data_IF_471680658649
#
_entry.id   IF_471680658649
#
_cell.length_a   1.000
_cell.length_b   1.000
_cell.length_c   1.000
_cell.angle_alpha   90.00
_cell.angle_beta   90.00
_cell.angle_gamma   90.00
#
_symmetry.space_group_name_H-M   'P 1'
#
loop_
_entity.id
_entity.type
_entity.pdbx_description
1 polymer ?
#
# COMPACT_ATOMS: atom_id res chain seq x y z
N UNK A 1 20.50 30.59 -31.26
CA UNK A 1 20.45 30.54 -30.22
C UNK A 1 18.70 30.62 -29.34
N UNK A 2 17.92 29.36 -29.31
CA UNK A 2 16.66 29.94 -29.14
C UNK A 2 16.59 29.40 -27.74
N UNK A 3 15.97 30.63 -26.87
CA UNK A 3 16.38 30.58 -25.25
C UNK A 3 14.47 29.77 -24.79
N UNK A 4 14.53 28.88 -24.67
CA UNK A 4 13.33 28.64 -24.38
C UNK A 4 13.08 28.10 -22.39
N UNK A 5 13.27 30.11 -22.04
CA UNK A 5 12.84 30.41 -20.77
C UNK A 5 12.02 30.84 -20.66
N UNK A 6 10.67 30.88 -20.83
CA UNK A 6 9.19 31.50 -20.37
C UNK A 6 9.70 32.14 -19.35
N UNK A 7 9.95 33.31 -18.77
CA UNK A 7 10.06 33.36 -17.12
C UNK A 7 8.73 33.15 -15.90
N UNK A 8 7.28 33.11 -17.05
CA UNK A 8 6.19 32.92 -16.07
C UNK A 8 5.55 31.98 -16.46
N UNK A 9 6.19 30.77 -15.79
CA UNK A 9 4.80 29.32 -15.72
C UNK A 9 3.46 29.36 -15.69
N UNK A 10 3.01 28.79 -16.33
CA UNK A 10 1.46 28.39 -16.28
C UNK A 10 0.85 27.76 -15.42
N UNK A 11 -0.17 28.18 -15.19
CA UNK A 11 -1.37 28.07 -13.96
C UNK A 11 -1.36 26.89 -13.61
N UNK A 12 -1.23 25.21 -14.65
CA UNK A 12 -1.08 24.20 -14.58
C UNK A 12 -0.28 24.16 -13.92
N UNK A 13 0.89 24.34 -14.57
CA UNK A 13 2.19 24.23 -13.91
C UNK A 13 2.43 24.38 -12.43
N UNK A 14 2.21 25.54 -12.24
CA UNK A 14 2.44 25.89 -10.74
C UNK A 14 1.19 25.23 -9.93
N UNK A 15 0.39 24.73 -10.48
CA UNK A 15 -0.36 24.07 -9.68
C UNK A 15 0.11 22.24 -9.34
N UNK A 16 0.56 21.82 -10.66
CA UNK A 16 1.24 20.65 -10.15
C UNK A 16 2.58 20.37 -9.69
N UNK A 17 3.02 21.54 -9.80
CA UNK A 17 4.49 21.99 -8.85
C UNK A 17 4.18 22.01 -7.12
N UNK A 18 2.81 22.80 -6.80
CA UNK A 18 1.86 22.89 -5.80
C UNK A 18 1.53 21.77 -5.30
N UNK A 19 0.82 20.89 -6.07
CA UNK A 19 0.47 19.21 -5.65
C UNK A 19 1.75 18.56 -5.25
N UNK A 20 2.66 18.47 -5.81
CA UNK A 20 4.21 17.58 -5.69
C UNK A 20 4.12 18.06 -4.47
N UNK A 21 4.85 19.06 -4.10
CA UNK A 21 5.98 19.85 -3.01
C UNK A 21 4.72 19.65 -1.46
N UNK A 22 3.62 19.67 -2.16
CA UNK A 22 1.91 20.16 -1.25
C UNK A 22 1.70 18.80 -0.41
N UNK A 23 1.67 17.97 -1.20
CA UNK A 23 1.10 16.47 -1.01
C UNK A 23 1.82 15.41 -1.27
N UNK A 24 2.27 14.77 -2.52
CA UNK A 24 3.36 13.91 -3.11
C UNK A 24 4.70 13.72 -2.08
N UNK A 25 5.78 14.30 -2.43
CA UNK A 25 6.74 14.60 -1.52
C UNK A 25 6.38 14.12 -0.01
N UNK A 26 4.97 14.95 0.71
CA UNK A 26 5.06 14.97 2.25
C UNK A 26 4.91 13.25 2.57
N UNK A 27 3.89 12.64 1.45
CA UNK A 27 3.17 11.61 1.73
C UNK A 27 4.23 10.45 0.96
N UNK A 28 5.07 10.53 0.14
CA UNK A 28 6.55 9.96 0.02
C UNK A 28 7.52 9.52 0.80
N UNK A 29 7.64 10.74 1.70
CA UNK A 29 8.55 10.27 2.93
C UNK A 29 7.84 9.63 4.55
N UNK A 30 6.35 9.87 4.14
CA UNK A 30 5.33 9.36 5.41
C UNK A 30 5.75 7.50 5.35
N UNK A 31 5.45 7.43 3.78
CA UNK A 31 5.33 6.03 3.44
C UNK A 31 6.89 5.13 3.99
N UNK A 32 7.69 6.22 3.64
CA UNK A 32 9.28 5.71 3.99
C UNK A 32 9.62 5.82 5.42
N UNK A 33 9.04 6.51 6.17
CA UNK A 33 9.20 6.59 7.69
C UNK A 33 8.00 4.96 8.71
N UNK A 34 7.12 4.86 7.83
CA UNK A 34 5.64 4.11 7.86
C UNK A 34 6.26 2.90 7.31
N UNK A 35 7.33 2.56 7.49
CA UNK A 35 7.55 1.18 6.42
C UNK A 35 7.75 -0.08 6.58
N UNK A 36 6.96 -0.19 7.69
CA UNK A 36 6.23 -1.47 8.28
C UNK A 36 4.94 -1.69 8.22
N UNK A 37 4.72 -3.32 7.83
CA UNK A 37 3.51 -4.07 7.90
C UNK A 37 2.54 -3.24 8.82
N UNK A 38 3.29 -3.02 10.29
CA UNK A 38 2.09 -2.93 11.44
C UNK A 38 1.73 -1.00 11.36
N UNK A 39 2.64 -0.36 10.36
CA UNK A 39 2.11 0.77 10.28
C UNK A 39 1.21 1.44 8.70
N UNK A 40 1.63 0.21 8.27
CA UNK A 40 1.10 0.33 6.64
C UNK A 40 -0.18 1.29 6.02
N UNK A 41 -1.22 1.05 7.40
CA UNK A 41 -2.60 1.71 6.87
C UNK A 41 -2.37 3.30 8.09
N UNK A 42 -1.68 3.82 8.63
CA UNK A 42 -1.11 4.68 9.07
C UNK A 42 -0.79 5.46 7.74
N UNK A 43 -0.30 5.46 6.76
CA UNK A 43 0.04 6.14 5.54
C UNK A 43 -0.98 7.22 4.66
N UNK A 44 -1.97 6.04 4.75
CA UNK A 44 -3.06 6.90 3.89
C UNK A 44 -3.78 8.18 4.28
N UNK A 45 -3.83 8.23 6.02
CA UNK A 45 -4.78 9.44 6.23
C UNK A 45 -4.40 10.79 6.57
N UNK A 46 -2.61 10.13 6.19
CA UNK A 46 -2.00 11.37 6.10
C UNK A 46 -1.48 12.06 4.66
N UNK A 47 -2.06 11.46 3.28
CA UNK A 47 -2.76 11.09 2.42
C UNK A 47 -3.77 12.34 2.24
N UNK A 48 -4.71 12.08 2.98
CA UNK A 48 -6.08 11.94 2.88
C UNK A 48 -5.79 13.76 3.11
N UNK A 49 -5.57 13.62 4.85
CA UNK A 49 -5.55 15.11 5.59
C UNK A 49 -4.71 16.31 4.01
N UNK A 50 -3.32 15.95 3.59
CA UNK A 50 -2.98 16.96 3.10
C UNK A 50 -3.92 17.19 1.54
N UNK A 51 -4.61 16.17 1.27
CA UNK A 51 -5.43 16.53 0.11
C UNK A 51 -6.69 17.52 0.48
N UNK A 52 -7.15 17.02 1.69
CA UNK A 52 -8.44 17.85 2.04
C UNK A 52 -7.45 19.68 2.05
N UNK A 53 -6.94 19.53 1.94
CA UNK A 53 -6.16 21.23 1.46
C UNK A 53 -5.85 21.79 0.34
N UNK A 54 -6.37 20.93 -0.35
CA UNK A 54 -5.91 21.02 -1.87
C UNK A 54 -7.09 21.84 -2.40
N UNK A 55 -7.35 22.48 -3.38
CA UNK A 55 -8.15 22.85 -4.06
C UNK A 55 -8.85 22.01 -4.60
N UNK A 56 -10.46 22.21 -4.77
CA UNK A 56 -11.69 21.33 -4.98
C UNK A 56 -11.28 20.57 -6.35
N UNK A 57 -10.33 20.75 -7.25
CA UNK A 57 -10.13 20.77 -8.79
C UNK A 57 -9.17 19.45 -9.00
N UNK A 58 -8.21 19.85 -7.82
CA UNK A 58 -7.20 18.51 -7.79
C UNK A 58 -7.40 17.74 -6.35
N UNK A 59 -8.53 18.24 -5.58
CA UNK A 59 -9.40 16.37 -5.02
C UNK A 59 -9.98 15.72 -6.33
N UNK A 60 -11.00 16.26 -6.80
CA UNK A 60 -11.36 15.57 -7.79
C UNK A 60 -10.36 14.92 -8.47
N UNK A 61 -9.15 15.00 -8.81
CA UNK A 61 -8.54 14.22 -9.78
C UNK A 61 -7.85 12.82 -9.21
N UNK A 62 -7.43 13.52 -7.90
CA UNK A 62 -6.60 12.50 -7.01
C UNK A 62 -7.48 11.34 -6.09
N UNK A 63 -8.64 12.28 -5.61
CA UNK A 63 -9.59 11.05 -4.81
C UNK A 63 -9.46 9.80 -5.91
N UNK A 64 -10.26 9.75 -6.91
CA UNK A 64 -10.34 8.48 -7.63
C UNK A 64 -8.92 7.98 -7.68
N UNK A 65 -7.84 8.86 -8.10
CA UNK A 65 -6.68 7.98 -7.90
C UNK A 65 -6.28 6.88 -6.65
N UNK A 66 -6.35 8.14 -5.37
CA UNK A 66 -6.83 7.07 -4.33
C UNK A 66 -7.43 6.15 -3.72
N UNK A 67 -8.79 6.37 -4.55
CA UNK A 67 -9.80 5.19 -4.43
C UNK A 67 -9.41 3.84 -4.90
N UNK A 68 -8.80 4.15 -6.41
CA UNK A 68 -8.29 2.62 -6.90
C UNK A 68 -6.73 2.13 -6.28
N UNK A 69 -6.36 3.04 -5.40
CA UNK A 69 -5.23 2.63 -4.82
C UNK A 69 -5.54 2.42 -3.01
N UNK A 70 -6.78 1.94 -2.82
CA UNK A 70 -7.13 1.38 -1.43
C UNK A 70 -7.11 -0.03 -0.97
N UNK A 71 -5.79 -0.35 -0.93
CA UNK A 71 -4.99 -1.36 -0.32
C UNK A 71 -4.34 -1.13 1.03
N UNK A 72 -4.12 0.06 1.35
CA UNK A 72 -3.69 0.80 2.71
C UNK A 72 -5.12 0.21 3.54
N UNK A 73 -5.83 1.10 3.16
CA UNK A 73 -7.30 0.70 4.33
C UNK A 73 -8.30 -0.52 3.90
N UNK A 74 -7.33 -1.51 2.97
CA UNK A 74 -7.98 -2.71 3.39
C UNK A 74 -8.55 -3.69 4.78
N UNK A 75 -9.39 -4.05 5.03
CA UNK A 75 -9.67 -4.38 6.35
C UNK A 75 -8.76 -5.34 6.91
N UNK A 76 -8.24 -6.03 6.43
CA UNK A 76 -6.84 -6.71 6.67
C UNK A 76 -5.73 -5.88 7.23
N UNK A 77 -5.38 -5.01 6.68
CA UNK A 77 -4.33 -3.98 7.03
C UNK A 77 -4.64 -3.22 8.07
N UNK A 78 -6.07 -2.69 7.70
CA UNK A 78 -6.35 -1.74 8.94
C UNK A 78 -6.11 -2.42 10.60
N UNK A 79 -6.72 -3.84 10.33
CA UNK A 79 -6.57 -4.97 11.75
C UNK A 79 -5.00 -5.11 11.87
N UNK A 80 -4.11 -5.23 11.18
CA UNK A 80 -2.68 -5.75 11.00
C UNK A 80 -1.97 -3.96 12.01
N UNK A 81 -2.29 -2.86 11.67
CA UNK A 81 -2.14 -1.53 12.34
C UNK A 81 -2.81 -1.62 13.91
N UNK A 82 -4.07 -1.45 13.64
CA UNK A 82 -4.83 -1.62 14.89
C UNK A 82 -4.35 -2.81 16.12
N UNK A 83 -3.75 -4.01 15.33
CA UNK A 83 -3.09 -5.12 17.17
C UNK A 83 -1.98 -4.53 16.97
N UNK A 84 -1.09 -3.54 16.22
CA UNK A 84 0.12 -3.15 16.91
C UNK A 84 0.05 -1.81 17.43
N UNK A 85 -1.40 -1.23 17.31
CA UNK A 85 -1.43 0.02 18.10
C UNK A 85 -1.12 0.31 19.41
N UNK A 86 -0.74 1.49 20.05
CA UNK A 86 -0.27 1.78 21.20
C UNK A 86 -1.84 2.52 22.15
N UNK A 87 -2.87 2.24 21.41
CA UNK A 87 -4.02 2.76 22.28
C UNK A 87 -4.70 1.25 22.19
N UNK A 88 -4.66 1.12 23.77
CA UNK A 88 -5.31 0.05 24.12
C UNK A 88 -6.92 -0.44 23.85
N UNK A 89 -7.96 0.65 23.37
CA UNK A 89 -9.08 0.72 22.69
C UNK A 89 -9.07 0.34 21.22
N UNK A 90 -8.13 0.88 20.84
CA UNK A 90 -8.05 0.58 19.32
C UNK A 90 -7.87 -1.17 19.15
N UNK A 91 -6.77 -1.10 19.96
CA UNK A 91 -6.28 -3.10 19.52
C UNK A 91 -7.64 -3.57 19.94
N UNK A 92 -8.36 -3.59 21.24
CA UNK A 92 -9.50 -4.26 21.40
C UNK A 92 -10.80 -4.27 20.92
N UNK A 93 -10.60 -3.15 19.55
CA UNK A 93 -12.10 -3.09 18.59
C UNK A 93 -10.97 -3.98 17.20
N UNK A 94 -9.64 -4.22 17.09
CA UNK A 94 -9.58 -4.72 16.26
C UNK A 94 -9.99 -6.59 16.80
N UNK A 95 -9.55 -6.57 17.97
CA UNK A 95 -9.94 -8.14 17.99
C UNK A 95 -10.87 -8.64 18.44
N UNK A 96 -11.98 -7.99 18.79
CA UNK A 96 -13.51 -7.90 18.22
C UNK A 96 -13.56 -8.37 16.91
N UNK A 97 -13.27 -7.18 15.87
CA UNK A 97 -13.46 -7.68 14.49
C UNK A 97 -12.71 -8.94 14.02
N UNK A 98 -11.54 -9.20 14.40
CA UNK A 98 -11.08 -10.63 14.26
C UNK A 98 -11.69 -11.27 14.67
N UNK A 99 -12.41 -11.91 15.68
CA UNK A 99 -13.41 -13.03 16.39
C UNK A 99 -14.52 -12.79 15.85
N UNK A 100 -14.93 -11.27 15.33
CA UNK A 100 -16.25 -11.83 14.13
C UNK A 100 -16.09 -11.87 12.88
N UNK A 101 -14.62 -11.81 12.35
CA UNK A 101 -14.44 -12.54 11.11
C UNK A 101 -13.88 -14.42 11.14
N UNK A 102 -13.70 -14.63 12.24
CA UNK A 102 -13.42 -15.80 12.53
C UNK A 102 -14.72 -16.63 12.59
N UNK A 103 -15.59 -15.89 12.48
CA UNK A 103 -16.66 -17.30 13.06
C UNK A 103 -17.68 -16.93 11.51
N UNK A 104 -16.82 -16.36 10.27
CA UNK A 104 -17.72 -16.13 9.30
C UNK A 104 -16.82 -16.78 8.49
N UNK A 105 -16.16 -17.21 8.83
CA UNK A 105 -14.71 -17.70 7.99
C UNK A 105 -15.20 -18.90 6.79
N UNK A 106 -15.12 -19.26 5.53
CA UNK A 106 -15.70 -19.96 5.03
C UNK A 106 -14.34 -21.12 4.39
N UNK A 107 -14.46 -21.87 3.53
CA UNK A 107 -13.52 -22.49 2.90
C UNK A 107 -13.31 -22.02 1.20
N UNK A 108 -14.43 -20.84 0.95
CA UNK A 108 -14.25 -20.68 -0.11
C UNK A 108 -13.27 -19.90 -0.27
N UNK A 109 -12.61 -19.29 -1.61
CA UNK A 109 -11.87 -18.47 -2.11
C UNK A 109 -12.14 -17.41 -1.38
N UNK A 110 -10.89 -16.40 -0.92
CA UNK A 110 -11.07 -14.89 -0.47
C UNK A 110 -11.41 -14.30 -1.35
N UNK A 111 -12.10 -13.13 -1.78
CA UNK A 111 -12.64 -12.33 -2.65
C UNK A 111 -11.52 -11.29 -2.47
N UNK A 112 -10.92 -10.66 -2.78
CA UNK A 112 -9.92 -8.87 -2.23
C UNK A 112 -11.04 -8.06 -3.14
N UNK A 113 -11.59 -7.36 -1.63
CA UNK A 113 -12.66 -6.22 -2.52
C UNK A 113 -11.86 -4.94 -2.18
N UNK A 114 -11.92 -3.91 -2.84
CA UNK A 114 -11.76 -2.42 -2.50
C UNK A 114 -12.48 -1.42 -1.47
N UNK A 115 -12.47 -1.55 -0.39
CA UNK A 115 -13.25 -0.74 0.34
C UNK A 115 -13.33 1.10 -0.58
N UNK A 116 -14.49 1.41 -0.31
CA UNK A 116 -14.62 2.94 -0.19
C UNK A 116 -13.94 3.54 1.04
N UNK A 117 -13.64 4.49 0.00
CA UNK A 117 -12.50 5.47 0.87
C UNK A 117 -13.24 6.45 1.90
N UNK A 118 -13.22 6.84 3.24
CA UNK A 118 -13.41 7.89 3.74
C UNK A 118 -12.81 8.88 3.67
N UNK A 119 -12.98 9.83 2.58
CA UNK A 119 -11.72 11.03 2.43
C UNK A 119 -12.29 11.94 3.72
N UNK A 120 -12.77 12.00 4.68
CA UNK A 120 -13.16 12.59 5.61
C UNK A 120 -13.09 12.30 6.91
N UNK A 121 -12.27 11.22 7.41
CA UNK A 121 -11.75 10.32 8.41
C UNK A 121 -10.82 10.94 8.96
N UNK A 122 -10.32 10.99 9.95
CA UNK A 122 -9.45 12.17 10.69
C UNK A 122 -8.63 10.88 11.56
N UNK A 123 -8.63 9.66 11.56
CA UNK A 123 -8.64 8.38 12.38
C UNK A 123 -8.25 7.13 11.48
N UNK A 124 -6.97 6.68 11.20
CA UNK A 124 -7.09 5.82 10.33
C UNK A 124 -7.87 4.30 10.25
N UNK A 125 -8.53 4.11 11.34
CA UNK A 125 -9.87 3.27 11.68
C UNK A 125 -10.87 3.57 11.45
N UNK A 126 -10.96 5.20 10.79
CA UNK A 126 -12.24 5.51 10.36
C UNK A 126 -12.30 5.82 8.67
N UNK A 127 -11.44 5.46 8.00
CA UNK A 127 -10.41 5.13 6.55
C UNK A 127 -12.17 4.41 6.01
N UNK A 128 -12.34 3.88 6.64
CA UNK A 128 -13.32 2.69 5.62
C UNK A 128 -14.83 2.47 6.97
N UNK A 129 -15.87 2.00 6.25
CA UNK A 129 -17.55 1.84 6.91
C UNK A 129 -17.27 0.13 7.11
N UNK A 130 -16.98 -0.16 8.74
CA UNK A 130 -16.52 -1.36 9.20
C UNK A 130 -18.27 -2.33 9.21
N UNK A 131 -18.83 -1.72 8.72
CA UNK A 131 -20.54 -1.90 8.76
C UNK A 131 -20.67 -2.65 7.35
N UNK A 132 -19.95 -2.17 6.43
CA UNK A 132 -20.25 -2.31 4.52
C UNK A 132 -18.84 -3.19 4.43
N UNK A 133 -18.01 -3.15 5.26
CA UNK A 133 -16.82 -3.49 4.60
C UNK A 133 -17.06 -5.34 4.87
N UNK A 134 -16.19 -6.30 3.77
CA UNK A 134 -15.87 -7.18 3.73
C UNK A 134 -14.58 -8.01 4.77
N UNK A 135 -14.93 -7.93 5.97
CA UNK A 135 -13.84 -8.41 7.01
C UNK A 135 -14.07 -9.62 7.09
N UNK A 136 -12.42 -9.89 6.37
CA UNK A 136 -11.97 -11.23 6.77
C UNK A 136 -10.62 -11.45 7.68
N UNK A 137 -10.24 -12.24 8.30
CA UNK A 137 -9.11 -12.65 9.53
C UNK A 137 -8.07 -12.52 8.36
N UNK A 138 -7.29 -11.57 8.76
CA UNK A 138 -5.91 -10.98 8.18
C UNK A 138 -4.74 -12.35 8.23
N UNK A 139 -4.14 -12.99 7.65
CA UNK A 139 -3.42 -14.23 7.05
C UNK A 139 -2.31 -14.14 8.36
N UNK A 140 -1.54 -13.22 8.67
CA UNK A 140 -0.36 -13.03 9.42
C UNK A 140 -1.05 -13.15 11.24
N UNK A 141 -2.57 -12.94 11.17
CA UNK A 141 -3.12 -13.28 12.62
C UNK A 141 -3.55 -15.21 12.60
N UNK A 142 -3.55 -15.29 11.44
CA UNK A 142 -4.50 -16.12 11.61
C UNK A 142 -4.07 -17.48 13.01
N UNK A 143 -2.67 -17.73 13.05
CA UNK A 143 -2.31 -18.45 13.85
C UNK A 143 -1.99 -18.02 15.53
N UNK A 144 -2.87 -17.10 15.68
CA UNK A 144 -2.71 -16.72 16.96
C UNK A 144 -4.47 -17.32 17.50
N UNK A 145 -3.86 -17.73 18.76
CA UNK A 145 -4.97 -18.58 19.90
C UNK A 145 -5.65 -17.14 20.80
N UNK A 146 -7.17 -17.83 21.40
CA UNK A 146 -7.61 -16.48 21.90
C UNK A 146 -7.09 -15.94 22.90
N UNK A 147 -6.10 -16.87 23.47
CA UNK A 147 -5.17 -16.47 24.65
C UNK A 147 -4.06 -15.08 24.05
N UNK A 148 -4.06 -15.73 22.93
CA UNK A 148 -2.69 -14.54 22.32
C UNK A 148 -3.48 -13.18 21.94
N UNK A 149 -5.06 -13.08 21.49
CA UNK A 149 -5.85 -12.08 21.07
C UNK A 149 -6.11 -11.53 22.81
N UNK A 150 -6.60 -12.23 23.19
CA UNK A 150 -6.28 -11.33 25.04
C UNK A 150 -5.16 -10.77 25.20
N UNK A 151 -4.00 -11.46 24.97
CA UNK A 151 -2.44 -10.35 25.42
C UNK A 151 -2.26 -9.69 23.76
N UNK A 152 -2.64 -9.78 22.93
CA UNK A 152 -3.04 -8.01 22.15
C UNK A 152 -3.59 -6.96 22.66
N UNK A 153 -4.69 -7.25 23.37
CA UNK A 153 -5.70 -6.38 23.95
C UNK A 153 -4.17 -5.78 25.41
N UNK A 154 -3.55 -6.24 25.95
CA UNK A 154 -2.76 -5.89 27.01
C UNK A 154 -1.70 -5.20 26.68
N UNK A 155 -0.82 -5.79 25.40
CA UNK A 155 0.02 -4.95 24.61
C UNK A 155 0.11 -5.29 23.14
N UNK A 156 0.71 -3.82 22.13
CA UNK A 156 1.05 -4.26 20.94
C UNK A 156 1.28 -5.83 20.45
N UNK A 157 0.80 -6.09 19.36
CA UNK A 157 1.14 -6.99 18.73
C UNK A 157 2.40 -7.25 17.83
N UNK A 158 2.94 -7.97 18.50
CA UNK A 158 4.45 -7.96 17.46
C UNK A 158 4.26 -8.67 16.14
N UNK A 159 4.19 -7.99 15.38
CA UNK A 159 4.21 -8.52 13.85
C UNK A 159 5.59 -8.83 13.70
N UNK A 160 5.74 -9.41 11.90
CA UNK A 160 6.89 -9.42 11.59
C UNK A 160 6.94 -8.08 10.91
N UNK A 161 8.47 -7.61 10.52
CA UNK A 161 8.42 -6.31 10.27
C UNK A 161 9.05 -6.65 8.39
N UNK A 162 7.78 -6.86 7.70
CA UNK A 162 7.68 -6.57 6.27
C UNK A 162 7.34 -5.13 6.07
N UNK A 163 8.41 -4.61 4.84
CA UNK A 163 8.13 -3.31 4.08
C UNK A 163 6.96 -3.65 3.19
N UNK A 164 6.17 -2.68 3.49
CA UNK A 164 5.21 -2.25 3.18
C UNK A 164 5.43 -1.74 1.33
N UNK A 165 6.56 -0.65 1.43
CA UNK A 165 7.03 -0.38 0.04
C UNK A 165 8.74 -0.88 -0.05
N UNK A 166 8.69 -1.86 -1.28
CA UNK A 166 9.61 -2.29 -1.81
C UNK A 166 10.05 -2.20 -3.38
N UNK A 167 11.79 -1.54 -3.22
CA UNK A 167 11.48 -1.85 -5.17
C UNK A 167 11.21 -3.38 -5.86
N UNK A 168 11.61 -3.79 -4.39
CA UNK A 168 11.27 -5.67 -5.49
C UNK A 168 10.01 -5.69 -5.66
N UNK A 169 9.27 -5.25 -4.80
CA UNK A 169 7.62 -5.34 -4.99
C UNK A 169 7.91 -4.72 -6.45
N UNK A 170 7.91 -3.16 -6.46
CA UNK A 170 7.92 -2.47 -7.76
C UNK A 170 8.30 -3.05 -9.05
N UNK A 171 9.59 -4.05 -8.98
CA UNK A 171 9.88 -4.72 -10.35
C UNK A 171 8.82 -5.51 -10.38
N UNK A 172 8.45 -6.44 -9.32
CA UNK A 172 7.46 -7.89 -9.02
C UNK A 172 6.33 -7.15 -10.07
N UNK A 173 5.44 -6.51 -9.58
CA UNK A 173 4.25 -5.78 -10.38
C UNK A 173 4.57 -5.72 -11.85
N UNK A 174 5.76 -4.63 -11.98
CA UNK A 174 6.01 -4.55 -13.38
C UNK A 174 5.79 -6.10 -14.30
N UNK A 175 6.75 -6.70 -14.25
CA UNK A 175 7.09 -7.88 -15.05
C UNK A 175 5.67 -8.72 -14.93
N UNK A 176 4.85 -9.36 -13.64
CA UNK A 176 3.73 -9.95 -13.69
C UNK A 176 2.96 -9.11 -14.94
N UNK A 177 2.51 -7.47 -14.45
CA UNK A 177 1.68 -6.76 -15.73
C UNK A 177 1.60 -7.03 -16.56
N UNK A 178 3.32 -7.11 -17.35
CA UNK A 178 3.76 -7.00 -18.53
C UNK A 178 3.52 -8.70 -19.04
N UNK A 179 3.53 -9.72 -18.28
CA UNK A 179 3.54 -10.93 -18.66
C UNK A 179 1.83 -11.25 -18.47
N UNK A 180 0.90 -10.78 -17.72
CA UNK A 180 -0.47 -10.74 -17.86
C UNK A 180 -1.28 -9.84 -19.29
N UNK A 181 -0.17 -8.79 -19.71
CA UNK A 181 -1.00 -7.91 -20.50
C UNK A 181 -0.34 -9.14 -22.16
N UNK A 182 0.50 -9.89 -22.41
CA UNK A 182 1.39 -10.27 -22.83
C UNK A 182 0.98 -11.63 -23.45
N UNK A 183 0.41 -12.54 -22.87
CA UNK A 183 0.18 -14.43 -22.90
C UNK A 183 -1.19 -14.01 -22.20
N UNK A 184 -1.62 -15.54 -22.74
CA UNK A 184 -2.92 -15.90 -21.78
C UNK A 184 -2.43 -16.90 -21.30
N UNK A 185 -3.32 -17.88 -20.53
CA UNK A 185 -3.13 -18.66 -19.28
C UNK A 185 -2.25 -18.49 -18.52
N UNK A 186 -2.36 -19.10 -17.15
CA UNK A 186 -1.26 -19.32 -16.07
C UNK A 186 -0.11 -19.82 -16.13
N UNK A 187 -0.02 -21.28 -17.01
CA UNK A 187 1.29 -21.83 -17.29
C UNK A 187 2.27 -20.47 -17.45
N UNK A 188 1.75 -20.51 -18.99
CA UNK A 188 2.32 -19.04 -20.22
C UNK A 188 2.62 -17.85 -19.69
N UNK A 189 2.11 -17.42 -18.23
CA UNK A 189 2.23 -16.35 -17.93
C UNK A 189 3.17 -16.55 -16.53
N UNK A 190 3.32 -17.37 -15.58
CA UNK A 190 4.24 -18.24 -14.87
C UNK A 190 5.80 -18.55 -15.56
N UNK A 191 5.42 -18.66 -16.67
CA UNK A 191 6.86 -19.20 -17.27
C UNK A 191 7.79 -18.15 -17.84
N UNK A 192 7.09 -17.43 -17.99
CA UNK A 192 7.36 -15.59 -18.92
C UNK A 192 8.15 -15.28 -17.42
N UNK A 193 7.62 -15.02 -16.22
CA UNK A 193 7.98 -14.42 -14.85
C UNK A 193 9.38 -15.13 -14.63
N UNK A 194 8.93 -16.41 -14.04
CA UNK A 194 10.38 -17.39 -13.79
C UNK A 194 11.49 -17.79 -14.88
N UNK A 195 11.16 -17.53 -15.83
CA UNK A 195 12.44 -16.92 -17.05
C UNK A 195 13.24 -16.24 -16.77
N UNK A 196 12.02 -14.65 -16.74
CA UNK A 196 13.06 -12.90 -16.45
C UNK A 196 13.26 -13.39 -15.44
N UNK A 197 13.11 -13.41 -13.76
CA UNK A 197 13.30 -13.66 -12.95
C UNK A 197 14.84 -14.21 -12.49
N UNK A 198 15.05 -15.73 -13.59
CA UNK A 198 16.07 -16.82 -13.87
C UNK A 198 17.41 -15.61 -14.17
N UNK A 199 17.17 -15.38 -15.48
CA UNK A 199 17.59 -14.41 -15.92
C UNK A 199 18.24 -13.13 -15.47
N UNK A 200 17.51 -12.63 -14.52
CA UNK A 200 17.91 -11.32 -14.01
C UNK A 200 19.00 -11.76 -12.80
N UNK A 201 18.67 -13.09 -12.16
CA UNK A 201 19.96 -13.09 -11.29
C UNK A 201 20.65 -14.10 -11.75
N UNK A 202 20.96 -14.50 -13.29
CA UNK A 202 21.77 -14.73 -13.98
C UNK A 202 22.89 -13.49 -15.04
N UNK A 203 22.23 -12.24 -14.36
CA UNK A 203 22.93 -10.85 -14.84
C UNK A 203 23.74 -10.09 -13.62
N UNK A 204 25.15 -9.86 -13.85
CA UNK A 204 25.38 -9.49 -12.89
C UNK A 204 25.26 -8.20 -11.95
N UNK A 205 25.55 -8.46 -10.82
CA UNK A 205 25.20 -7.02 -9.52
C UNK A 205 25.93 -5.59 -10.36
N UNK A 206 25.87 -4.78 -11.26
CA UNK A 206 25.88 -3.65 -11.44
C UNK A 206 26.29 -2.59 -10.36
N UNK A 207 27.45 -1.99 -9.82
CA UNK A 207 27.67 -0.88 -8.92
C UNK A 207 27.30 0.58 -9.50
N UNK A 208 27.65 0.27 -10.68
CA UNK A 208 27.93 1.50 -11.80
C UNK A 208 27.21 1.29 -12.86
N UNK A 209 26.46 2.57 -13.62
CA UNK A 209 26.65 2.06 -15.56
C UNK A 209 27.93 2.08 -16.10
N UNK A 210 29.26 2.52 -15.21
CA UNK A 210 29.81 2.29 -16.69
C UNK A 210 30.61 0.35 -16.28
N UNK A 211 29.93 -0.52 -15.26
CA UNK A 211 29.86 -1.66 -15.25
C UNK A 211 29.06 -2.37 -16.34
N UNK A 212 28.42 -2.30 -17.03
CA UNK A 212 27.28 -2.31 -17.73
C UNK A 212 28.14 -2.77 -19.02
N UNK A 213 29.28 -1.85 -19.65
CA UNK A 213 30.67 -1.87 -20.61
C UNK A 213 31.06 -3.12 -20.77
N UNK A 214 31.12 -3.92 -19.52
CA UNK A 214 32.55 -5.16 -19.38
C UNK A 214 32.21 -6.39 -19.83
N UNK A 215 30.43 -6.62 -19.94
CA UNK A 215 29.98 -7.74 -20.47
C UNK A 215 30.28 -7.45 -22.00
N UNK A 216 30.22 -6.59 -23.05
CA UNK A 216 30.49 -6.30 -24.17
C UNK A 216 31.57 -6.92 -24.92
N UNK A 217 32.39 -7.22 -24.54
CA UNK A 217 33.60 -7.26 -24.78
C UNK A 217 34.23 -8.83 -24.67
#
# INVERSE_FOLDING_TARGET
>A
MVCWFDESPSSELKQLVQFIVGHYVPVWFTVRQNSSCASGAKNLPRSVELLRQKPANIQAVVRPVLQRSSHWPHPEQLLLAMTADDNQETRAKAVQLIRAARLRETEDIRLFRFPAVNFGAERYEDLIDWSSADVTQPPLLRDYSEADLDGVVEAPASLPDYPVHTQAVERTVKVVTEACSSLLGEESRHGLITAKLRHRRTISAFNSKRDVRLLSA
#
